data_IF_181898191674
#
_entry.id   IF_181898191674
#
_cell.length_a   1.000
_cell.length_b   1.000
_cell.length_c   1.000
_cell.angle_alpha   90.00
_cell.angle_beta   90.00
_cell.angle_gamma   90.00
#
_symmetry.space_group_name_H-M   'P 1'
#
loop_
_entity.id
_entity.type
_entity.pdbx_description
1 polymer ?
#
# COMPACT_ATOMS: atom_id res chain seq x y z
N UNK A 1 -11.51 15.60 14.09
CA UNK A 1 -10.55 16.25 12.96
C UNK A 1 -10.69 15.82 11.22
N UNK A 2 -10.66 14.27 11.27
CA UNK A 2 -10.49 13.53 10.26
C UNK A 2 -11.85 13.95 9.60
N UNK A 3 -12.84 13.00 9.93
CA UNK A 3 -14.13 13.64 9.55
C UNK A 3 -14.62 14.92 9.15
N UNK A 4 -14.53 15.96 9.52
CA UNK A 4 -14.16 17.23 8.90
C UNK A 4 -13.38 17.60 7.60
N UNK A 5 -12.22 17.07 7.64
CA UNK A 5 -11.65 17.12 6.70
C UNK A 5 -11.78 16.33 5.42
N UNK A 6 -12.51 14.93 5.80
CA UNK A 6 -13.04 14.12 4.80
C UNK A 6 -14.04 15.08 3.67
N UNK A 7 -15.19 15.88 5.20
CA UNK A 7 -16.19 16.84 3.89
C UNK A 7 -15.69 17.25 3.43
N UNK A 8 -14.59 18.55 3.93
CA UNK A 8 -14.23 19.40 3.37
C UNK A 8 -13.51 19.18 1.90
N UNK A 9 -12.41 17.92 1.65
CA UNK A 9 -12.19 17.63 0.87
C UNK A 9 -12.77 16.81 0.07
N UNK A 10 -13.57 16.27 0.26
CA UNK A 10 -14.84 15.49 -0.84
C UNK A 10 -14.61 14.25 -1.16
N UNK A 11 -13.93 13.77 -0.07
CA UNK A 11 -14.07 12.55 0.60
C UNK A 11 -14.90 11.53 1.23
N UNK A 12 -14.79 10.01 0.73
CA UNK A 12 -15.47 9.86 1.65
C UNK A 12 -14.34 8.28 2.31
N UNK A 13 -14.42 8.03 3.65
CA UNK A 13 -13.62 6.71 3.85
C UNK A 13 -13.97 5.36 4.08
N UNK A 14 -13.35 4.26 3.42
CA UNK A 14 -13.55 3.12 3.73
C UNK A 14 -12.68 2.45 4.64
N UNK A 15 -13.43 2.47 5.85
CA UNK A 15 -12.34 1.97 6.76
C UNK A 15 -12.01 0.36 6.72
N UNK A 16 -10.26 0.26 6.68
CA UNK A 16 -10.05 -1.05 6.77
C UNK A 16 -9.86 -1.91 8.03
N UNK A 17 -9.60 -2.95 8.11
CA UNK A 17 -8.85 -3.66 9.65
C UNK A 17 -8.33 -3.41 10.64
N UNK A 18 -7.73 -2.85 11.82
CA UNK A 18 -7.21 -1.84 12.31
C UNK A 18 -6.17 -2.91 12.92
N UNK A 19 -5.30 -3.25 12.20
CA UNK A 19 -3.93 -4.19 12.78
C UNK A 19 -2.78 -3.41 12.37
N UNK A 20 -1.67 -4.16 12.64
CA UNK A 20 0.00 -3.37 11.84
C UNK A 20 -0.39 -3.88 10.70
N UNK A 21 -1.18 -4.57 9.63
CA UNK A 21 -1.00 -4.24 8.22
C UNK A 21 -2.33 -3.04 7.48
N UNK A 22 -2.65 -2.34 8.39
CA UNK A 22 -3.47 -1.50 8.20
C UNK A 22 -3.15 -0.83 6.74
N UNK A 23 -2.14 -0.04 6.50
CA UNK A 23 -1.53 1.01 5.38
C UNK A 23 -1.50 -0.57 4.26
N UNK A 24 -1.30 -1.27 4.16
CA UNK A 24 -1.04 -2.35 3.31
C UNK A 24 -2.96 -2.30 2.44
N UNK A 25 -3.50 -3.40 3.41
CA UNK A 25 -4.65 -3.18 3.78
C UNK A 25 -5.73 -2.33 2.81
N UNK A 26 -5.52 -1.22 3.34
CA UNK A 26 -5.55 0.26 2.77
C UNK A 26 -5.04 0.40 1.03
N UNK A 27 -3.97 0.08 0.98
CA UNK A 27 -3.28 0.26 -0.25
C UNK A 27 -4.43 -0.98 -1.35
N UNK A 28 -4.16 -2.61 -0.78
CA UNK A 28 -4.78 -3.61 -1.42
C UNK A 28 -6.44 -3.18 -1.50
N UNK A 29 -7.29 -2.21 -0.69
CA UNK A 29 -8.13 -1.40 -1.19
C UNK A 29 -8.64 -0.80 -2.35
N UNK A 30 -7.51 0.04 -2.49
CA UNK A 30 -7.31 0.74 -3.90
C UNK A 30 -7.00 0.03 -4.95
N UNK A 31 -6.24 -0.57 -4.61
CA UNK A 31 -6.00 -1.66 -5.91
C UNK A 31 -6.79 -2.82 -6.55
N UNK A 32 -7.13 -3.44 -5.38
CA UNK A 32 -7.93 -4.54 -5.48
C UNK A 32 -9.03 -4.52 -5.32
N UNK A 33 -9.98 -3.84 -4.38
CA UNK A 33 -10.97 -3.61 -4.30
C UNK A 33 -11.33 -4.65 -2.92
N UNK A 34 -10.29 -5.45 -2.29
CA UNK A 34 -10.05 -5.56 -1.02
C UNK A 34 -8.91 -5.94 -0.21
N UNK A 35 -9.25 -5.68 1.29
CA UNK A 35 -7.98 -6.06 1.83
C UNK A 35 -6.47 -7.30 1.89
N UNK A 36 -7.82 -8.23 1.23
CA UNK A 36 -6.48 -9.63 1.27
C UNK A 36 -5.35 -9.76 0.55
N UNK A 37 -4.83 -8.82 -0.12
CA UNK A 37 -3.53 -9.10 -0.79
C UNK A 37 -2.46 -8.14 -0.38
N UNK A 38 -2.70 -7.33 1.52
CA UNK A 38 -1.99 -6.87 1.96
C UNK A 38 -0.35 -7.62 2.11
N UNK A 39 -0.48 -8.76 2.17
CA UNK A 39 0.63 -9.20 2.60
C UNK A 39 1.72 -9.33 1.38
N UNK A 40 0.98 -9.62 0.15
CA UNK A 40 1.70 -8.85 -0.91
C UNK A 40 1.99 -8.40 -1.37
N UNK A 41 1.56 -6.73 -0.90
CA UNK A 41 1.72 -5.52 -1.05
C UNK A 41 2.98 -5.35 -0.13
N UNK A 42 3.08 -5.94 1.17
CA UNK A 42 4.15 -5.42 1.97
C UNK A 42 5.40 -6.09 1.59
N UNK A 43 5.58 -7.47 0.64
CA UNK A 43 5.86 -8.00 -0.09
C UNK A 43 7.16 -7.77 -0.96
N UNK A 44 6.39 -6.90 -1.84
CA UNK A 44 6.60 -6.32 -3.15
C UNK A 44 7.63 -5.36 -2.55
N UNK A 45 6.99 -4.34 -1.40
CA UNK A 45 7.20 -2.97 -1.10
C UNK A 45 8.75 -3.33 -0.14
N UNK A 46 9.08 -4.40 0.12
CA UNK A 46 9.84 -4.59 1.09
C UNK A 46 11.21 -5.33 -0.14
N UNK A 47 10.73 -6.34 -0.93
CA UNK A 47 11.55 -6.39 -2.05
C UNK A 47 12.34 -5.61 -2.70
N UNK A 48 11.42 -4.40 -3.08
CA UNK A 48 11.80 -3.18 -3.63
C UNK A 48 12.77 -2.26 -2.42
N UNK A 49 12.81 -2.25 -1.14
CA UNK A 49 13.37 -1.43 -0.51
C UNK A 49 15.09 -2.40 -0.35
N UNK A 50 15.26 -3.88 -0.38
CA UNK A 50 16.33 -4.57 -0.50
C UNK A 50 17.04 -4.22 -1.88
N UNK A 51 16.35 -4.41 -3.05
CA UNK A 51 17.22 -4.18 -3.94
C UNK A 51 17.68 -2.77 -4.44
N UNK A 52 17.05 -1.64 -3.77
CA UNK A 52 17.26 -0.45 -3.90
C UNK A 52 17.73 0.19 -2.38
N UNK A 53 18.96 -0.17 -1.79
CA UNK A 53 18.85 0.12 -0.68
C UNK A 53 19.77 1.26 -0.06
N UNK A 54 20.81 1.83 -1.27
CA UNK A 54 21.09 3.09 -1.49
C UNK A 54 19.74 4.23 -1.44
N UNK A 55 18.64 4.25 -1.84
CA UNK A 55 17.38 5.17 -1.13
C UNK A 55 17.09 5.15 0.23
N UNK A 56 17.09 4.06 0.93
CA UNK A 56 16.57 3.80 2.35
C UNK A 56 17.67 3.43 3.52
N UNK A 57 18.71 3.72 3.00
CA UNK A 57 19.74 3.60 4.16
C UNK A 57 20.70 4.69 4.12
N UNK A 58 20.74 5.18 5.14
CA UNK A 58 21.82 6.34 5.48
C UNK A 58 22.89 5.80 6.57
N UNK A 59 24.56 5.72 6.25
CA UNK A 59 24.98 5.15 7.18
C UNK A 59 25.62 6.19 8.27
N UNK A 60 25.20 7.34 8.60
CA UNK A 60 25.06 8.21 9.53
C UNK A 60 23.92 7.32 10.62
N UNK A 61 22.83 6.68 10.03
CA UNK A 61 21.60 6.27 10.79
C UNK A 61 21.61 5.02 11.36
N UNK A 62 22.83 4.63 11.34
CA UNK A 62 23.09 3.17 11.70
C UNK A 62 24.17 1.99 10.45
N UNK A 63 24.24 0.99 10.63
CA UNK A 63 24.70 -0.24 10.48
C UNK A 63 24.08 -0.87 9.14
N UNK A 64 24.93 -1.34 8.38
CA UNK A 64 23.96 -1.95 7.12
C UNK A 64 23.24 -3.24 7.55
N UNK A 65 23.86 -3.83 8.55
CA UNK A 65 23.40 -4.70 8.95
C UNK A 65 22.18 -4.52 10.25
N UNK A 66 21.99 -3.22 10.49
CA UNK A 66 20.52 -2.71 11.25
C UNK A 66 19.55 -2.72 10.29
N UNK A 67 20.20 -2.26 9.06
CA UNK A 67 19.60 -2.08 8.16
C UNK A 67 18.50 -3.16 7.41
N UNK A 68 19.70 -4.02 7.76
CA UNK A 68 18.98 -5.44 7.09
C UNK A 68 18.07 -6.20 8.14
N UNK A 69 18.57 -6.29 9.42
CA UNK A 69 17.91 -6.77 10.11
C UNK A 69 16.02 -5.93 10.65
N UNK A 70 16.33 -4.94 10.21
CA UNK A 70 15.11 -3.53 10.11
C UNK A 70 14.68 -4.25 9.00
N UNK A 71 14.44 -4.39 7.86
CA UNK A 71 13.93 -4.99 6.77
C UNK A 71 13.65 -6.42 6.93
N UNK A 72 14.14 -7.22 7.75
CA UNK A 72 13.65 -8.60 7.96
C UNK A 72 12.63 -8.47 8.77
N UNK A 73 12.72 -7.51 10.00
CA UNK A 73 11.41 -7.51 10.80
C UNK A 73 10.54 -7.09 10.22
N UNK A 74 10.25 -6.17 9.78
CA UNK A 74 9.29 -5.01 8.34
C UNK A 74 8.60 -6.57 7.99
N UNK A 75 9.45 -7.12 7.13
CA UNK A 75 8.95 -7.95 6.16
C UNK A 75 7.52 -9.45 7.31
N UNK A 76 7.71 -8.89 8.38
CA UNK A 76 6.71 -9.85 9.29
C UNK A 76 5.14 -9.14 9.17
N UNK A 77 4.63 -10.22 9.31
CA UNK A 77 3.09 -9.53 9.61
C UNK A 77 2.68 -8.75 10.64
N UNK A 78 2.03 -7.73 10.82
CA UNK A 78 1.51 -6.64 11.78
C UNK A 78 2.72 -6.22 12.24
N UNK A 79 3.67 -5.82 11.62
CA UNK A 79 4.50 -4.76 11.54
C UNK A 79 4.17 -3.14 10.83
N UNK A 80 4.08 -2.09 11.65
CA UNK A 80 2.95 -0.43 10.94
C UNK A 80 4.41 -0.24 9.81
N UNK A 81 3.47 0.25 8.65
CA UNK A 81 4.79 0.69 8.04
C UNK A 81 5.10 2.37 8.30
N UNK A 82 6.40 2.65 7.98
CA UNK A 82 6.88 3.66 8.16
C UNK A 82 6.46 4.44 7.06
N UNK A 83 7.02 5.34 6.91
CA UNK A 83 7.49 6.59 5.82
C UNK A 83 8.66 6.15 4.36
N UNK A 84 9.50 5.33 4.41
CA UNK A 84 10.01 4.47 3.74
C UNK A 84 9.34 3.19 3.43
N UNK A 85 8.67 2.36 4.00
CA UNK A 85 7.82 1.40 3.23
C UNK A 85 6.78 1.77 2.98
N UNK A 86 5.89 3.27 3.04
CA UNK A 86 4.80 3.95 2.22
C UNK A 86 5.63 4.53 0.78
N UNK A 87 7.35 5.32 0.84
CA UNK A 87 7.53 5.05 -0.22
C UNK A 87 7.93 4.29 -1.17
N UNK A 88 8.66 3.36 -0.55
CA UNK A 88 8.81 1.71 -1.54
C UNK A 88 8.00 1.20 -2.03
N UNK A 89 6.38 1.22 -1.14
CA UNK A 89 5.24 0.78 -2.25
C UNK A 89 4.67 1.51 -3.02
N UNK A 90 5.14 3.04 -2.97
CA UNK A 90 4.45 4.06 -3.69
C UNK A 90 5.45 4.03 -5.21
N UNK A 91 6.98 3.25 -5.24
CA UNK A 91 7.64 3.50 -6.04
C UNK A 91 7.68 2.02 -6.71
N UNK A 92 7.57 0.65 -5.91
CA UNK A 92 7.34 -0.45 -6.47
C UNK A 92 6.03 -1.01 -7.33
N UNK A 93 4.92 -0.40 -6.94
CA UNK A 93 3.63 -0.27 -7.67
C UNK A 93 3.19 0.96 -8.57
N UNK A 94 4.44 2.02 -8.68
CA UNK A 94 4.03 2.92 -9.64
C UNK A 94 2.99 4.29 -9.12
N UNK A 95 2.69 4.06 -7.75
CA UNK A 95 1.30 5.03 -7.36
C UNK A 95 1.14 6.35 -6.89
N UNK A 96 0.74 7.02 -7.75
CA UNK A 96 0.44 8.35 -7.14
C UNK A 96 -0.25 8.11 -5.62
N UNK A 97 0.05 8.14 -4.39
CA UNK A 97 -0.60 8.39 -3.40
C UNK A 97 -0.84 9.71 -2.76
N UNK A 98 -2.39 10.20 -2.48
CA UNK A 98 -2.74 11.34 -2.46
C UNK A 98 -3.34 10.92 -0.37
N UNK A 99 -2.36 11.43 0.31
CA UNK A 99 -2.39 11.09 1.68
C UNK A 99 -3.50 12.50 2.13
N UNK A 100 -4.85 12.30 2.97
CA UNK A 100 -5.13 12.98 3.84
C UNK A 100 -4.83 12.81 5.35
N UNK A 101 -3.96 13.40 6.07
CA UNK A 101 -3.89 13.20 7.24
C UNK A 101 -4.76 14.10 8.80
N UNK A 102 -4.79 13.38 9.63
CA UNK A 102 -5.85 14.07 10.66
C UNK A 102 -5.37 14.90 11.89
N UNK A 103 -3.90 14.69 11.71
CA UNK A 103 -2.75 15.44 12.70
C UNK A 103 -2.32 16.97 11.33
N UNK A 104 -1.93 17.04 10.95
CA UNK A 104 -1.12 18.13 10.06
C UNK A 104 -1.80 18.87 9.78
N UNK A 105 -1.68 20.71 9.88
CA UNK A 105 -2.07 21.68 9.18
C UNK A 105 -2.30 21.41 8.03
N UNK A 106 -1.25 21.12 6.73
CA UNK A 106 -0.89 20.69 5.66
C UNK A 106 -1.11 19.37 5.54
N UNK A 107 -2.88 19.04 5.65
CA UNK A 107 -3.63 17.81 6.01
C UNK A 107 -3.44 17.19 4.38
N UNK A 108 -3.26 17.22 3.41
CA UNK A 108 -3.22 16.87 2.51
C UNK A 108 -2.02 16.82 1.43
N UNK A 109 -1.36 15.69 0.93
CA UNK A 109 -0.49 15.77 0.43
C UNK A 109 -0.42 14.73 -1.00
N UNK A 110 0.92 14.51 -1.63
CA UNK A 110 0.59 14.00 -2.89
C UNK A 110 1.92 13.00 -3.04
N UNK A 111 2.27 12.18 -3.17
CA UNK A 111 3.24 10.99 -2.91
C UNK A 111 3.44 10.82 -4.43
N UNK A 112 4.84 10.79 -5.24
CA UNK A 112 4.44 10.42 -6.46
C UNK A 112 5.97 9.94 -7.17
N UNK A 113 5.98 8.31 -7.66
CA UNK A 113 6.94 7.96 -7.54
C UNK A 113 8.48 8.74 -8.61
N UNK A 114 9.20 8.25 -8.08
CA UNK A 114 10.63 9.68 -8.27
C UNK A 114 11.08 9.12 -9.70
N UNK A 115 10.77 8.04 -10.72
CA UNK A 115 11.59 7.53 -11.56
C UNK A 115 10.98 7.22 -12.77
N UNK A 116 9.23 6.99 -12.70
CA UNK A 116 8.16 6.75 -13.38
C UNK A 116 7.00 7.37 -13.24
N UNK A 117 6.55 7.44 -14.62
CA UNK A 117 5.10 8.08 -14.80
C UNK A 117 4.19 7.15 -14.21
N UNK A 118 3.32 7.53 -13.03
CA UNK A 118 2.47 6.72 -12.01
C UNK A 118 1.15 5.91 -13.07
N UNK A 119 1.16 4.78 -12.82
CA UNK A 119 0.08 4.01 -13.46
C UNK A 119 -0.91 4.15 -12.97
N UNK A 120 -1.18 4.04 -11.70
CA UNK A 120 -2.66 4.46 -10.53
C UNK A 120 -2.38 5.37 -9.91
N UNK A 121 -3.37 6.09 -9.13
CA UNK A 121 -3.84 6.97 -8.02
C UNK A 121 -4.38 5.87 -7.46
N UNK A 122 -3.89 6.31 -6.06
CA UNK A 122 -4.57 5.49 -4.74
C UNK A 122 -4.71 6.94 -3.42
N UNK A 123 -5.61 6.62 -2.52
CA UNK A 123 -6.48 7.81 -1.79
C UNK A 123 -6.30 7.07 -0.39
N UNK A 124 -5.70 8.17 0.63
CA UNK A 124 -5.49 6.86 1.83
C UNK A 124 -5.74 8.02 2.66
N UNK A 125 -6.50 7.63 4.03
CA UNK A 125 -6.68 9.04 5.35
C UNK A 125 -6.05 8.09 6.21
N UNK A 126 -4.93 9.03 7.36
CA UNK A 126 -4.29 8.97 8.50
C UNK A 126 -4.63 9.47 9.29
N UNK A 127 -4.85 8.79 10.26
CA UNK A 127 -4.94 9.71 11.67
C UNK A 127 -3.51 8.65 12.39
N UNK A 128 -3.08 8.94 13.41
CA UNK A 128 -1.76 8.62 14.44
C UNK A 128 -0.97 6.71 14.11
N UNK A 129 -2.54 6.32 14.45
CA UNK A 129 -2.34 5.05 14.90
C UNK A 129 -2.65 4.04 13.33
N UNK A 130 -3.53 4.50 12.71
CA UNK A 130 -4.06 3.73 11.78
C UNK A 130 -4.34 4.74 10.33
N UNK A 131 -4.04 3.97 9.30
CA UNK A 131 -4.54 4.19 8.19
C UNK A 131 -5.81 3.40 6.77
N UNK A 132 -6.54 4.13 6.44
CA UNK A 132 -7.80 3.67 5.58
C UNK A 132 -7.77 4.31 4.17
N UNK A 133 -8.51 3.11 3.65
CA UNK A 133 -8.91 3.29 2.46
C UNK A 133 -9.26 4.99 1.99
N UNK A 134 -10.08 5.65 1.31
CA UNK A 134 -10.69 6.90 1.07
C UNK A 134 -11.10 6.94 -0.90
N UNK A 135 -12.51 7.18 -1.32
CA UNK A 135 -12.95 7.86 -1.83
C UNK A 135 -13.26 9.00 -2.10
N UNK A 136 -13.28 9.93 -3.23
CA UNK A 136 -13.68 11.00 -3.51
C UNK A 136 -15.04 10.56 -4.00
N UNK A 137 -16.52 11.28 -3.10
CA UNK A 137 -17.80 11.21 -3.46
C UNK A 137 -17.96 10.97 -4.80
N UNK A 138 -19.10 9.91 -4.49
CA UNK A 138 -19.50 9.29 -5.51
C UNK A 138 -18.98 8.65 -6.47
N UNK A 139 -17.00 8.05 -6.27
CA UNK A 139 -16.39 7.28 -6.85
C UNK A 139 -16.27 6.03 -5.85
N UNK A 140 -16.88 6.01 -4.68
CA UNK A 140 -16.45 4.35 -4.52
C UNK A 140 -17.46 3.62 -4.90
N UNK A 141 -16.67 2.18 -5.15
CA UNK A 141 -17.85 0.95 -5.78
C UNK A 141 -18.67 0.58 -5.38
N UNK A 142 -19.48 0.07 -5.81
CA UNK A 142 -20.29 -0.34 -4.92
C UNK A 142 -19.89 -2.17 -4.39
N UNK A 143 -20.78 -2.09 -3.10
CA UNK A 143 -20.91 -3.40 -2.18
C UNK A 143 -21.25 -4.41 -2.99
N UNK A 144 -21.24 -5.94 -3.12
CA UNK A 144 -19.99 -6.52 -2.70
C UNK A 144 -18.64 -5.74 -3.47
N UNK A 145 -17.67 -5.90 -3.47
CA UNK A 145 -16.71 -5.62 -4.25
C UNK A 145 -16.52 -6.77 -5.30
N UNK A 146 -16.28 -6.32 -6.76
CA UNK A 146 -16.00 -7.77 -7.63
C UNK A 146 -14.55 -8.89 -7.27
N UNK A 147 -14.66 -9.77 -6.93
CA UNK A 147 -13.60 -10.70 -6.28
C UNK A 147 -12.35 -10.31 -7.81
N UNK A 148 -11.35 -10.54 -7.21
CA UNK A 148 -10.01 -10.24 -8.42
C UNK A 148 -10.20 -11.73 -9.35
N UNK A 149 -10.84 -12.04 -10.21
CA UNK A 149 -11.02 -12.93 -11.31
C UNK A 149 -9.13 -13.07 -11.88
N UNK A 150 -8.75 -13.86 -12.10
CA UNK A 150 -8.03 -14.54 -12.86
C UNK A 150 -7.93 -13.11 -14.03
N UNK A 151 -9.11 -12.92 -15.23
CA UNK A 151 -8.94 -12.08 -16.22
C UNK A 151 -8.59 -10.64 -15.32
N UNK A 152 -8.89 -10.38 -14.63
CA UNK A 152 -8.55 -8.65 -13.93
C UNK A 152 -7.00 -9.04 -13.66
N UNK A 153 -6.75 -10.13 -12.99
CA UNK A 153 -5.27 -10.47 -12.75
C UNK A 153 -4.40 -10.29 -13.43
N UNK A 154 -4.67 -10.88 -14.97
CA UNK A 154 -3.86 -11.37 -16.07
C UNK A 154 -3.96 -9.63 -16.88
N UNK A 155 -4.53 -8.93 -16.80
CA UNK A 155 -5.00 -7.71 -17.24
C UNK A 155 -4.11 -6.87 -16.56
N UNK A 156 -3.77 -6.70 -15.27
CA UNK A 156 -3.21 -6.10 -14.10
C UNK A 156 -1.34 -6.34 -14.67
N UNK A 157 -1.20 -7.51 -15.12
CA UNK A 157 0.00 -8.33 -15.62
C UNK A 157 0.37 -7.40 -16.78
N UNK A 158 -0.43 -7.75 -17.71
CA UNK A 158 -0.10 -6.94 -19.08
C UNK A 158 0.11 -5.52 -19.12
N UNK A 159 -0.38 -4.55 -18.25
CA UNK A 159 -0.19 -2.86 -18.23
C UNK A 159 0.77 -3.04 -17.37
N UNK A 160 1.66 -3.98 -16.73
CA UNK A 160 2.48 -3.85 -15.94
C UNK A 160 2.70 -3.06 -14.55
N UNK A 161 0.99 -3.00 -13.99
CA UNK A 161 1.04 -3.03 -12.55
C UNK A 161 1.71 -4.21 -11.69
N UNK A 162 1.94 -4.86 -12.82
CA UNK A 162 2.61 -6.18 -11.64
C UNK A 162 3.86 -6.65 -12.99
N UNK A 163 4.51 -7.41 -12.47
CA UNK A 163 5.36 -8.19 -13.45
C UNK A 163 5.12 -9.89 -13.22
N UNK A 164 5.83 -10.16 -14.54
CA UNK A 164 5.54 -11.90 -14.17
C UNK A 164 6.54 -12.69 -13.21
N UNK A 165 7.02 -12.08 -12.90
CA UNK A 165 8.47 -12.44 -11.56
C UNK A 165 7.27 -12.30 -10.50
N UNK A 166 6.67 -11.18 -10.26
CA UNK A 166 5.88 -11.00 -8.85
C UNK A 166 4.78 -12.09 -8.67
N UNK A 167 4.07 -12.63 -9.82
CA UNK A 167 3.00 -13.33 -9.47
C UNK A 167 3.56 -14.96 -9.75
N UNK A 168 4.93 -15.05 -10.43
CA UNK A 168 5.46 -16.52 -10.84
C UNK A 168 5.78 -17.20 -9.36
N UNK A 169 6.35 -17.07 -8.37
CA UNK A 169 6.27 -17.01 -7.07
C UNK A 169 5.68 -17.52 -6.68
N UNK A 170 4.22 -17.12 -6.66
CA UNK A 170 3.20 -17.82 -5.10
C UNK A 170 2.41 -19.13 -5.33
N UNK A 171 3.22 -19.26 -5.21
CA UNK A 171 2.26 -21.01 -4.46
C UNK A 171 0.73 -20.69 -3.82
N UNK A 172 0.64 -19.66 -3.40
CA UNK A 172 -0.09 -19.09 -2.15
C UNK A 172 -1.24 -18.68 -2.82
N UNK A 173 -1.63 -18.05 -4.31
CA UNK A 173 -2.46 -18.14 -5.23
C UNK A 173 -3.42 -19.21 -5.33
N UNK A 174 -3.35 -20.29 -5.16
CA UNK A 174 -4.64 -21.35 -5.47
C UNK A 174 -3.97 -22.51 -3.84
N UNK A 175 -4.39 -22.22 -2.65
CA UNK A 175 -4.40 -23.07 -1.92
C UNK A 175 -6.02 -22.34 -0.82
N UNK A 176 -6.55 -23.26 -0.76
CA UNK A 176 -8.19 -22.95 -0.10
C UNK A 176 -8.11 -22.60 1.14
N UNK A 177 -8.72 -21.11 1.53
CA UNK A 177 -8.75 -20.96 3.36
C UNK A 177 -9.18 -21.85 3.86
N UNK A 178 -8.73 -22.49 4.94
CA UNK A 178 -9.22 -22.67 6.15
C UNK A 178 -7.66 -22.85 6.97
N UNK A 179 -8.14 -22.32 8.42
CA UNK A 179 -6.97 -21.81 9.09
C UNK A 179 -5.92 -20.80 8.71
N UNK A 180 -6.12 -19.47 8.68
CA UNK A 180 -4.85 -18.88 10.16
C UNK A 180 -5.90 -17.40 10.56
#
# INVERSE_FOLDING_TARGET
MLLQRLKEYKYVRRQVRDDGNCFFRAVSHQLFNTEDYHMFIRAVAMAYMRLHHQDFYDPREGSFEGFWNYTYKMSQCGEYAGEDMIKATCESFRLKIVRLFSFHERCIEELIPRFDRPKKVIHLSFIPSHSDSMFRVGTMPAEPLPTLTTTRINQMKQNGTYTLADLGRNRWLGRDRSSY
#
